data_IF_157991945382
#
_entry.id   IF_157991945382
#
_cell.length_a   1.000
_cell.length_b   1.000
_cell.length_c   1.000
_cell.angle_alpha   90.00
_cell.angle_beta   90.00
_cell.angle_gamma   90.00
#
_symmetry.space_group_name_H-M   'P 1'
#
loop_
_entity.id
_entity.type
_entity.pdbx_description
1 polymer ?
#
# COMPACT_ATOMS: atom_id res chain seq x y z
N UNK A 1 6.88 -13.95 25.06
CA UNK A 1 6.43 -14.28 23.87
C UNK A 1 8.42 -14.74 22.91
N UNK A 2 8.52 -13.48 22.26
CA UNK A 2 9.89 -13.39 21.74
C UNK A 2 10.93 -12.93 22.32
N UNK A 3 12.11 -13.48 21.76
CA UNK A 3 13.65 -12.82 22.87
C UNK A 3 14.46 -11.45 21.76
N UNK A 4 13.68 -11.65 20.40
CA UNK A 4 14.55 -10.42 19.39
C UNK A 4 13.26 -9.22 19.29
N UNK A 5 12.11 -9.84 19.19
CA UNK A 5 11.05 -8.86 19.06
C UNK A 5 10.76 -8.03 19.85
N UNK A 6 10.39 -6.56 20.08
CA UNK A 6 9.99 -5.59 20.61
C UNK A 6 11.49 -4.59 21.51
N UNK A 7 12.54 -4.35 20.28
CA UNK A 7 13.92 -4.21 21.47
C UNK A 7 14.82 -5.38 21.85
N UNK A 8 14.24 -6.43 21.59
CA UNK A 8 14.79 -7.95 22.01
C UNK A 8 16.31 -7.98 21.65
N UNK A 9 16.54 -7.95 20.62
CA UNK A 9 17.90 -7.54 19.33
C UNK A 9 18.78 -6.19 19.84
N UNK A 10 18.24 -5.58 20.41
CA UNK A 10 19.07 -4.10 21.08
C UNK A 10 19.45 -4.41 22.41
N UNK A 11 18.44 -4.94 22.86
CA UNK A 11 19.16 -5.34 24.36
C UNK A 11 20.09 -6.70 24.65
N UNK A 12 20.16 -7.19 23.36
CA UNK A 12 20.98 -8.34 23.85
C UNK A 12 22.52 -7.98 22.73
N UNK A 13 22.28 -6.65 22.19
CA UNK A 13 23.73 -6.13 21.82
C UNK A 13 24.60 -5.35 22.71
N UNK A 14 23.46 -4.75 23.65
CA UNK A 14 24.00 -3.80 24.35
C UNK A 14 25.32 -4.29 25.08
N UNK A 15 26.29 -3.22 25.40
CA UNK A 15 26.25 -1.86 24.96
C UNK A 15 27.08 -2.01 23.63
N UNK A 16 27.40 -2.61 22.81
CA UNK A 16 27.56 -2.45 21.38
C UNK A 16 27.17 -1.91 20.61
N UNK A 17 27.51 -0.36 19.69
CA UNK A 17 26.55 -0.19 18.64
C UNK A 17 26.18 -0.57 17.83
N UNK A 18 24.44 -0.58 17.81
CA UNK A 18 23.96 -0.81 16.70
C UNK A 18 23.05 -0.10 16.04
N UNK A 19 23.58 -0.43 14.01
CA UNK A 19 22.97 0.46 13.34
C UNK A 19 22.31 -0.32 12.72
N UNK A 20 20.77 0.21 12.47
CA UNK A 20 19.64 -1.09 11.75
C UNK A 20 19.67 -0.10 10.18
N UNK A 21 19.40 -0.53 9.00
CA UNK A 21 19.20 0.03 7.89
C UNK A 21 17.90 -0.74 7.54
N UNK A 22 16.53 0.12 7.06
CA UNK A 22 15.85 -0.32 7.26
C UNK A 22 15.03 -0.13 5.84
N UNK A 23 14.58 -1.27 5.06
CA UNK A 23 13.79 -1.09 4.11
C UNK A 23 12.23 -1.44 4.64
N UNK A 24 11.24 -0.36 4.09
CA UNK A 24 10.02 -0.15 4.47
C UNK A 24 9.10 -0.22 3.68
N UNK A 25 8.34 -2.10 3.88
CA UNK A 25 7.07 -2.36 3.36
C UNK A 25 5.71 -1.89 3.93
N UNK A 26 5.54 -1.16 5.10
CA UNK A 26 4.53 -1.10 5.93
C UNK A 26 4.19 0.50 5.61
N UNK A 27 2.78 0.87 6.13
CA UNK A 27 2.21 2.07 5.20
C UNK A 27 2.68 3.30 6.71
N UNK A 28 3.34 4.45 6.36
CA UNK A 28 4.03 5.46 7.08
C UNK A 28 4.63 4.87 7.84
N UNK A 29 6.06 3.88 7.67
CA UNK A 29 7.13 3.41 8.66
C UNK A 29 7.13 3.38 9.37
N UNK A 30 6.18 3.11 10.78
CA UNK A 30 6.40 2.62 12.54
C UNK A 30 7.67 1.35 12.39
N UNK A 31 8.48 1.72 13.37
CA UNK A 31 9.35 1.01 13.18
C UNK A 31 9.22 -0.01 14.19
N UNK A 32 8.65 0.14 15.24
CA UNK A 32 7.97 -0.82 16.23
C UNK A 32 6.94 -1.92 15.28
N UNK A 33 6.28 -1.91 14.18
CA UNK A 33 5.65 -2.96 13.64
C UNK A 33 6.55 -3.10 12.65
N UNK A 34 7.63 -2.68 11.45
CA UNK A 34 8.37 -3.38 11.15
C UNK A 34 9.17 -4.52 11.50
N UNK A 35 8.90 -5.68 11.30
CA UNK A 35 9.84 -6.80 11.73
C UNK A 35 9.25 -6.94 13.08
N UNK A 36 8.06 -6.26 13.70
CA UNK A 36 7.97 -5.97 14.85
C UNK A 36 9.22 -5.75 16.01
N UNK A 37 9.80 -4.51 15.41
CA UNK A 37 10.53 -3.75 16.17
C UNK A 37 11.60 -4.16 17.05
N UNK A 38 12.70 -4.97 16.13
CA UNK A 38 13.68 -5.59 17.04
C UNK A 38 14.57 -4.92 17.86
N UNK A 39 15.09 -3.63 16.90
CA UNK A 39 15.84 -3.07 17.67
C UNK A 39 14.75 -1.16 18.19
N UNK A 40 13.97 -1.19 18.42
CA UNK A 40 13.11 -0.12 18.97
C UNK A 40 12.52 -0.83 20.38
N UNK A 41 12.41 -0.02 21.45
CA UNK A 41 11.75 0.18 22.51
C UNK A 41 10.33 -0.73 22.25
N UNK A 42 9.73 -1.18 23.03
CA UNK A 42 8.65 -1.39 23.60
C UNK A 42 8.06 -1.21 24.50
N UNK A 43 7.03 -0.02 23.83
CA UNK A 43 6.23 0.76 25.00
C UNK A 43 4.68 -0.08 25.06
N UNK A 44 4.30 -1.22 24.84
CA UNK A 44 3.08 -1.99 24.83
C UNK A 44 3.05 -2.49 26.56
N UNK A 45 1.76 -2.32 27.09
CA UNK A 45 1.79 -3.12 28.54
C UNK A 45 1.15 -4.45 28.51
N UNK A 46 1.79 -5.14 29.11
CA UNK A 46 2.03 -6.33 29.47
C UNK A 46 0.51 -6.82 29.22
N UNK A 47 -0.50 -6.06 30.37
CA UNK A 47 -1.55 -5.67 30.32
C UNK A 47 -2.72 -6.25 28.92
N UNK A 48 -1.95 -5.71 27.78
CA UNK A 48 -2.85 -5.69 26.58
C UNK A 48 -2.78 -6.71 25.73
N UNK A 49 -1.93 -7.89 26.29
CA UNK A 49 -2.01 -8.71 25.48
C UNK A 49 -2.96 -10.02 26.44
N UNK A 50 -3.05 -9.68 27.77
CA UNK A 50 -4.28 -10.42 28.69
C UNK A 50 -5.19 -10.04 27.84
N UNK A 51 -5.65 -8.60 28.25
CA UNK A 51 -7.06 -7.92 27.06
C UNK A 51 -7.07 -8.59 25.73
N UNK A 52 -6.71 -8.71 24.71
CA UNK A 52 -6.40 -9.42 23.60
C UNK A 52 -7.18 -10.55 23.72
N UNK A 53 -6.43 -11.56 24.38
CA UNK A 53 -6.81 -12.74 24.67
C UNK A 53 -8.05 -13.01 25.65
N UNK A 54 -8.11 -12.27 25.99
CA UNK A 54 -9.97 -12.11 26.52
C UNK A 54 -11.05 -11.59 25.65
N UNK A 55 -10.52 -10.89 25.18
CA UNK A 55 -11.39 -10.04 24.00
C UNK A 55 -11.86 -11.09 22.48
N UNK A 56 -10.79 -11.54 22.62
CA UNK A 56 -11.43 -13.25 21.74
C UNK A 56 -11.69 -14.30 21.88
N UNK A 57 -11.83 -14.54 23.32
CA UNK A 57 -12.09 -15.84 24.30
C UNK A 57 -11.28 -17.10 24.00
N UNK A 58 -9.97 -16.14 23.99
CA UNK A 58 -8.47 -17.37 23.74
C UNK A 58 -8.09 -17.96 24.50
N UNK A 59 -8.67 -17.54 26.04
CA UNK A 59 -7.80 -18.52 27.19
C UNK A 59 -7.78 -20.11 27.05
N UNK A 60 -8.66 -20.46 26.54
CA UNK A 60 -8.86 -21.73 26.70
C UNK A 60 -8.01 -22.64 25.57
N UNK A 61 -7.58 -21.99 24.35
CA UNK A 61 -7.15 -21.93 23.20
C UNK A 61 -5.81 -22.11 22.97
N UNK A 62 -5.13 -21.17 24.08
CA UNK A 62 -3.70 -21.01 24.27
C UNK A 62 -2.81 -21.58 25.39
N UNK A 63 -1.87 -22.67 24.61
CA UNK A 63 -0.89 -23.37 25.90
C UNK A 63 -0.87 -22.34 27.03
N UNK A 64 -1.01 -23.15 28.66
CA UNK A 64 -0.71 -22.77 29.29
C UNK A 64 0.59 -21.86 29.67
N UNK A 65 1.90 -22.73 29.49
CA UNK A 65 2.85 -22.06 28.99
C UNK A 65 3.40 -20.64 28.57
N UNK A 66 2.44 -20.04 27.71
CA UNK A 66 2.29 -19.03 27.14
C UNK A 66 1.43 -18.13 28.29
N UNK A 67 0.20 -18.65 28.90
CA UNK A 67 -0.73 -18.05 29.73
C UNK A 67 0.60 -17.27 30.91
N UNK A 68 1.27 -18.51 31.62
CA UNK A 68 2.10 -18.53 32.83
C UNK A 68 3.39 -17.27 32.22
N UNK A 69 3.70 -17.26 31.00
CA UNK A 69 4.53 -16.39 30.73
C UNK A 69 4.28 -15.16 30.67
N UNK A 70 3.12 -14.73 30.12
CA UNK A 70 2.77 -13.75 30.20
C UNK A 70 2.69 -12.62 31.44
N UNK A 71 1.93 -13.67 32.19
CA UNK A 71 1.23 -13.37 33.57
C UNK A 71 2.58 -13.41 34.41
N UNK A 72 3.53 -13.97 34.19
CA UNK A 72 5.06 -13.43 35.03
C UNK A 72 5.66 -12.76 34.97
N UNK A 73 5.77 -12.43 33.69
CA UNK A 73 5.62 -10.27 32.61
C UNK A 73 5.45 -9.59 33.45
N UNK A 74 4.19 -10.02 33.74
CA UNK A 74 3.02 -9.06 34.80
C UNK A 74 3.18 -8.58 36.08
N UNK A 75 3.73 -9.46 36.48
CA UNK A 75 4.02 -9.70 38.41
C UNK A 75 5.41 -9.07 38.66
N UNK A 76 6.54 -9.21 37.45
CA UNK A 76 7.69 -8.32 37.69
C UNK A 76 7.56 -7.23 36.93
N UNK A 77 7.14 -6.42 38.51
CA UNK A 77 7.19 -4.81 38.60
C UNK A 77 8.66 -4.36 38.42
N UNK A 78 9.84 -5.73 38.02
CA UNK A 78 10.78 -5.16 38.05
C UNK A 78 12.09 -4.66 37.10
N UNK A 79 11.80 -3.21 37.09
CA UNK A 79 12.51 -2.53 35.82
C UNK A 79 13.18 -1.08 37.24
N UNK A 80 13.63 -1.55 37.78
CA UNK A 80 14.96 -1.35 38.56
C UNK A 80 16.44 -0.95 37.59
N UNK A 81 15.72 -0.57 35.87
CA UNK A 81 16.90 -0.92 34.50
C UNK A 81 16.61 0.49 34.00
N UNK A 82 17.36 1.24 34.30
CA UNK A 82 17.30 2.51 33.46
C UNK A 82 18.89 2.18 32.14
N UNK A 83 19.32 1.20 32.99
CA UNK A 83 19.96 0.23 31.65
C UNK A 83 19.77 -0.55 30.56
N UNK A 84 18.78 -1.32 31.01
CA UNK A 84 17.95 -2.23 30.05
C UNK A 84 17.76 -1.66 29.07
N UNK A 85 17.03 -0.59 29.37
CA UNK A 85 15.94 0.02 28.57
C UNK A 85 17.11 0.97 27.79
N UNK A 86 17.78 1.31 28.18
CA UNK A 86 18.84 2.29 27.35
C UNK A 86 18.58 1.78 25.40
N UNK A 87 18.48 2.91 24.63
CA UNK A 87 17.98 2.52 23.24
C UNK A 87 19.32 3.48 22.72
N UNK A 88 20.02 4.17 23.35
CA UNK A 88 21.22 5.30 22.87
C UNK A 88 21.79 4.80 21.81
N UNK A 89 22.60 3.63 21.82
CA UNK A 89 23.12 2.90 21.87
C UNK A 89 22.73 2.33 20.28
N UNK A 90 21.56 2.58 19.38
CA UNK A 90 20.86 1.87 18.82
C UNK A 90 20.46 3.56 17.03
N UNK A 91 20.52 3.37 16.77
CA UNK A 91 20.27 3.88 15.39
C UNK A 91 19.59 3.59 14.02
N UNK A 92 18.47 3.99 14.17
CA UNK A 92 17.34 2.90 13.40
C UNK A 92 17.09 3.89 11.93
N UNK A 93 17.47 3.37 10.54
CA UNK A 93 17.45 4.37 9.38
C UNK A 93 16.94 3.72 8.28
N UNK A 94 15.49 4.56 8.15
CA UNK A 94 14.55 4.16 6.91
C UNK A 94 15.82 4.53 5.90
N UNK A 95 16.35 3.28 4.71
CA UNK A 95 16.90 3.97 3.85
C UNK A 95 16.11 3.29 3.01
N UNK A 96 14.93 2.83 2.82
CA UNK A 96 14.31 2.42 1.31
C UNK A 96 12.70 3.00 2.32
N UNK A 97 12.03 3.38 1.49
CA UNK A 97 10.19 3.46 1.56
C UNK A 97 9.64 3.91 0.17
N UNK A 98 8.13 3.66 0.90
CA UNK A 98 7.25 4.02 -0.24
C UNK A 98 7.52 5.81 -0.92
N UNK A 99 7.70 6.37 0.20
CA UNK A 99 8.12 8.36 0.03
C UNK A 99 9.37 8.50 -0.80
N UNK A 100 10.44 7.42 -0.65
CA UNK A 100 11.57 7.56 -1.46
C UNK A 100 11.26 7.39 -2.77
N UNK A 101 10.74 6.49 -2.93
CA UNK A 101 10.22 5.69 -4.23
C UNK A 101 9.19 7.02 -5.23
N UNK A 102 8.03 7.40 -4.60
CA UNK A 102 7.57 8.62 -5.13
C UNK A 102 7.90 10.06 -5.06
N UNK A 103 9.24 10.58 -4.39
CA UNK A 103 10.03 11.31 -4.27
C UNK A 103 10.24 11.34 -5.58
N UNK A 104 11.23 10.17 -6.12
CA UNK A 104 11.75 10.46 -7.48
C UNK A 104 11.42 9.88 -8.58
N UNK A 105 9.60 9.28 -8.45
CA UNK A 105 9.04 9.29 -9.55
C UNK A 105 8.59 10.87 -9.56
N UNK A 106 8.46 11.88 -8.87
CA UNK A 106 8.37 13.08 -9.04
C UNK A 106 9.69 13.78 -9.52
N UNK A 107 10.58 13.84 -8.99
CA UNK A 107 11.38 14.29 -9.84
C UNK A 107 11.66 13.92 -11.33
N UNK A 108 11.38 12.71 -11.80
CA UNK A 108 11.17 12.23 -13.01
C UNK A 108 10.62 12.46 -13.78
N UNK A 109 9.04 12.31 -13.21
CA UNK A 109 8.48 13.55 -14.00
C UNK A 109 8.71 14.82 -14.22
N UNK A 110 9.40 15.75 -13.50
CA UNK A 110 9.74 17.19 -13.56
C UNK A 110 10.69 17.11 -14.66
N UNK A 111 11.88 16.52 -14.38
CA UNK A 111 12.78 16.34 -15.42
C UNK A 111 12.37 16.14 -16.88
N UNK A 112 11.30 15.21 -17.14
CA UNK A 112 10.73 15.00 -18.28
C UNK A 112 9.76 16.79 -18.93
N UNK A 113 9.34 17.27 -17.91
CA UNK A 113 8.79 18.48 -18.06
C UNK A 113 7.02 18.50 -17.53
N UNK A 114 6.76 18.08 -17.07
CA UNK A 114 5.67 17.57 -16.48
C UNK A 114 5.84 18.41 -14.69
N UNK A 115 4.43 18.85 -14.34
CA UNK A 115 4.18 20.06 -13.62
C UNK A 115 3.70 19.06 -12.37
N UNK A 116 4.69 18.18 -11.66
CA UNK A 116 4.55 16.78 -10.68
C UNK A 116 3.77 17.00 -9.40
N UNK A 117 2.76 16.85 -9.05
CA UNK A 117 2.62 17.33 -6.82
C UNK A 117 2.74 15.47 -6.74
N UNK A 118 3.13 15.42 -5.74
CA UNK A 118 2.96 14.63 -4.78
C UNK A 118 1.81 14.54 -3.59
N UNK A 119 0.17 14.06 -3.80
CA UNK A 119 -0.93 13.94 -3.55
C UNK A 119 -0.48 13.33 -1.86
N UNK A 120 0.28 12.21 -2.15
CA UNK A 120 -0.09 11.08 -0.60
C UNK A 120 1.56 10.33 -0.78
N UNK A 121 1.63 10.22 0.39
CA UNK A 121 2.65 8.81 0.46
C UNK A 121 2.22 7.37 1.68
N UNK A 122 0.91 7.67 1.48
CA UNK A 122 0.02 6.46 2.55
C UNK A 122 -1.54 6.58 2.02
N UNK A 123 -1.51 6.10 0.97
CA UNK A 123 -2.91 5.96 0.14
C UNK A 123 -2.77 4.19 0.44
N UNK A 124 -4.49 4.30 1.69
CA UNK A 124 -4.74 3.08 2.05
C UNK A 124 -6.73 3.34 1.50
N UNK A 125 -7.01 1.97 1.63
CA UNK A 125 -8.12 1.75 1.31
C UNK A 125 -8.92 1.02 0.62
N UNK A 126 -10.29 0.85 0.05
CA UNK A 126 -10.78 -0.15 -0.98
C UNK A 126 -10.67 -0.07 -2.42
N UNK A 127 -10.53 -0.59 -3.31
CA UNK A 127 -9.54 0.12 -4.73
C UNK A 127 -10.30 0.67 -5.28
N UNK A 128 -12.25 0.32 -5.23
CA UNK A 128 -13.02 1.21 -5.69
C UNK A 128 -12.91 2.35 -5.34
N UNK A 129 -12.69 3.17 -4.54
CA UNK A 129 -12.98 4.26 -3.43
C UNK A 129 -11.61 5.03 -3.89
N UNK A 130 -10.07 3.97 -3.90
CA UNK A 130 -9.33 5.07 -4.99
C UNK A 130 -9.32 5.39 -6.17
N UNK A 131 -9.29 4.81 -6.61
CA UNK A 131 -10.60 4.86 -8.68
C UNK A 131 -11.24 6.76 -8.45
N UNK A 132 -12.01 6.28 -7.22
CA UNK A 132 -13.21 7.21 -7.72
C UNK A 132 -12.48 8.71 -6.39
N UNK A 133 -11.86 8.43 -5.87
CA UNK A 133 -11.17 9.63 -5.61
C UNK A 133 -9.99 10.42 -6.83
N UNK A 134 -9.66 9.64 -7.13
CA UNK A 134 -8.47 9.77 -8.51
C UNK A 134 -9.34 10.39 -10.06
N UNK A 135 -10.51 9.40 -9.96
CA UNK A 135 -11.49 9.91 -10.80
C UNK A 135 -12.07 11.42 -10.42
N UNK A 136 -12.32 11.85 -9.62
CA UNK A 136 -12.66 13.09 -9.21
C UNK A 136 -11.69 14.00 -9.04
N UNK A 137 -10.86 13.79 -8.73
CA UNK A 137 -9.26 14.79 -8.59
C UNK A 137 -8.87 14.90 -9.75
N UNK A 138 -8.93 14.01 -10.77
CA UNK A 138 -8.91 14.26 -12.36
C UNK A 138 -9.70 15.54 -12.96
N UNK A 139 -11.07 15.05 -12.85
CA UNK A 139 -11.92 16.14 -13.27
C UNK A 139 -12.15 17.47 -12.27
N UNK A 140 -11.75 17.45 -10.93
CA UNK A 140 -11.52 18.60 -10.05
C UNK A 140 -10.13 19.30 -10.79
N UNK A 141 -9.43 18.60 -11.90
CA UNK A 141 -8.32 19.56 -12.30
C UNK A 141 -8.62 19.72 -14.00
N UNK A 142 -9.82 18.84 -14.20
CA UNK A 142 -9.91 19.41 -15.80
C UNK A 142 -10.71 20.82 -15.58
N UNK A 143 -11.97 20.66 -14.53
CA UNK A 143 -12.41 22.08 -14.08
C UNK A 143 -10.87 22.68 -13.08
N UNK A 144 -11.36 23.88 -13.04
CA UNK A 144 -10.17 24.67 -12.37
C UNK A 144 -10.09 24.80 -10.77
N UNK A 145 -10.86 23.71 -10.13
CA UNK A 145 -11.79 24.15 -8.78
C UNK A 145 -11.75 22.81 -8.28
N UNK A 146 -11.05 22.72 -7.15
CA UNK A 146 -11.02 21.53 -6.32
C UNK A 146 -11.68 20.96 -4.55
N UNK A 147 -12.25 19.94 -4.70
CA UNK A 147 -12.03 19.25 -3.23
C UNK A 147 -13.14 17.67 -3.11
N UNK A 148 -12.91 16.87 -2.13
CA UNK A 148 -13.02 16.01 -1.59
C UNK A 148 -12.59 14.41 -1.27
N UNK A 149 -13.32 13.82 -0.01
CA UNK A 149 -12.23 12.75 0.10
C UNK A 149 -13.68 11.44 0.27
N UNK A 150 -13.64 9.85 -0.01
CA UNK A 150 -14.15 9.23 1.28
C UNK A 150 -13.66 7.47 0.66
N UNK A 151 -14.83 6.28 1.42
CA UNK A 151 -14.19 4.52 1.32
C UNK A 151 -15.45 3.91 1.38
N UNK A 152 -14.93 2.57 1.30
CA UNK A 152 -16.01 1.39 0.84
C UNK A 152 -16.29 0.58 -0.48
N UNK A 153 -16.41 -0.85 -0.38
CA UNK A 153 -15.69 -1.88 -0.34
C UNK A 153 -15.45 -3.23 -1.49
N UNK A 154 -14.82 -4.25 -1.33
CA UNK A 154 -14.50 -5.50 -1.92
C UNK A 154 -15.48 -6.53 -1.92
N UNK A 155 -15.25 -7.52 -2.85
CA UNK A 155 -16.53 -8.09 -3.71
C UNK A 155 -16.28 -9.83 -4.04
N UNK A 156 -15.68 -10.38 -4.58
CA UNK A 156 -15.18 -11.37 -5.66
C UNK A 156 -14.05 -12.37 -5.71
N UNK A 157 -13.97 -13.42 -6.95
CA UNK A 157 -12.83 -14.32 -6.66
C UNK A 157 -11.98 -14.83 -8.15
N UNK A 158 -11.72 -13.88 -9.33
CA UNK A 158 -11.16 -13.76 -10.47
C UNK A 158 -9.56 -13.93 -10.39
N UNK A 159 -8.92 -13.90 -11.77
CA UNK A 159 -7.46 -13.54 -11.49
C UNK A 159 -7.55 -11.90 -11.57
N UNK A 160 -6.39 -11.45 -10.35
CA UNK A 160 -6.13 -10.05 -11.28
C UNK A 160 -5.47 -9.58 -9.45
N UNK A 161 -4.84 -8.62 -9.55
CA UNK A 161 -4.15 -7.98 -8.38
C UNK A 161 -4.92 -6.31 -7.99
N UNK A 162 -4.27 -5.79 -6.68
CA UNK A 162 -4.90 -4.76 -6.43
C UNK A 162 -4.73 -3.52 -7.01
N UNK A 163 -3.64 -3.56 -8.08
CA UNK A 163 -3.09 -2.30 -8.85
C UNK A 163 -3.64 -2.28 -10.52
N UNK A 164 -3.68 -3.63 -10.71
CA UNK A 164 -4.67 -3.97 -12.23
C UNK A 164 -6.20 -3.48 -11.97
N UNK A 165 -6.82 -3.95 -10.91
CA UNK A 165 -8.12 -3.61 -9.71
C UNK A 165 -8.43 -2.01 -9.86
N UNK A 166 -7.32 -1.41 -9.72
CA UNK A 166 -7.23 0.13 -9.51
C UNK A 166 -7.37 0.68 -10.51
N UNK A 167 -6.22 0.39 -11.75
CA UNK A 167 -6.42 0.99 -12.88
C UNK A 167 -7.72 0.80 -13.58
N UNK A 168 -8.21 -0.42 -13.55
CA UNK A 168 -9.47 -0.77 -14.40
C UNK A 168 -10.58 0.20 -13.73
N UNK A 169 -10.95 0.19 -12.50
CA UNK A 169 -11.84 0.58 -12.10
C UNK A 169 -11.91 2.46 -11.95
N UNK A 170 -10.43 3.00 -11.84
CA UNK A 170 -10.57 3.97 -12.44
C UNK A 170 -10.87 4.61 -13.76
N UNK A 171 -10.55 3.51 -15.26
CA UNK A 171 -10.90 3.64 -16.34
C UNK A 171 -12.82 3.84 -16.33
N UNK A 172 -12.89 2.78 -15.35
CA UNK A 172 -14.79 2.51 -15.45
C UNK A 172 -15.23 4.08 -14.86
N UNK A 173 -15.03 4.40 -14.09
CA UNK A 173 -15.34 5.70 -13.13
C UNK A 173 -15.18 6.68 -14.54
N UNK A 174 -13.86 7.14 -14.61
CA UNK A 174 -13.95 7.73 -16.31
C UNK A 174 -14.43 8.27 -16.69
N UNK A 175 -14.93 7.26 -17.88
CA UNK A 175 -15.96 6.47 -18.40
C UNK A 175 -17.32 7.07 -18.02
N UNK A 176 -17.62 6.62 -17.42
CA UNK A 176 -18.91 6.78 -16.37
C UNK A 176 -19.23 8.36 -16.28
N UNK A 177 -18.15 8.52 -15.61
CA UNK A 177 -18.04 10.59 -15.44
C UNK A 177 -17.99 11.65 -16.76
N UNK A 178 -17.86 10.84 -17.85
CA UNK A 178 -17.51 11.89 -19.22
C UNK A 178 -19.30 12.00 -19.55
N UNK A 179 -20.34 10.67 -19.76
CA UNK A 179 -21.38 11.29 -19.93
C UNK A 179 -21.96 12.65 -18.70
N UNK A 180 -21.56 13.23 -17.53
CA UNK A 180 -22.22 14.07 -17.12
C UNK A 180 -20.69 15.14 -16.97
N UNK A 181 -20.02 15.09 -17.34
CA UNK A 181 -18.65 16.17 -17.65
C UNK A 181 -18.04 15.96 -18.79
N UNK A 182 -18.67 16.35 -19.96
CA UNK A 182 -18.15 16.36 -21.37
C UNK A 182 -17.18 17.36 -21.16
N UNK A 183 -16.42 18.02 -20.86
CA UNK A 183 -15.39 19.12 -21.14
C UNK A 183 -14.42 17.91 -20.80
N UNK A 184 -14.03 17.06 -19.70
CA UNK A 184 -13.48 16.18 -19.80
C UNK A 184 -12.85 15.40 -21.12
N UNK A 185 -13.43 15.40 -22.46
CA UNK A 185 -12.78 14.74 -23.36
C UNK A 185 -12.04 15.97 -23.99
N UNK A 186 -11.59 17.23 -23.74
CA UNK A 186 -10.47 18.37 -24.05
C UNK A 186 -9.36 17.35 -23.32
N UNK A 187 -8.55 16.49 -22.55
CA UNK A 187 -8.24 15.69 -21.62
C UNK A 187 -7.89 14.53 -22.32
N UNK A 188 -6.57 14.17 -22.53
CA UNK A 188 -6.22 12.94 -22.14
C UNK A 188 -5.56 12.08 -20.71
N UNK A 189 -6.50 10.98 -20.46
CA UNK A 189 -6.26 11.13 -18.58
C UNK A 189 -5.58 9.20 -18.18
N UNK A 190 -4.89 9.58 -17.49
CA UNK A 190 -4.10 8.19 -17.59
C UNK A 190 -4.06 8.09 -16.31
N UNK A 191 -4.51 6.78 -15.73
CA UNK A 191 -3.90 6.37 -14.11
C UNK A 191 -3.08 4.79 -14.26
N UNK A 192 -1.59 5.33 -14.03
CA UNK A 192 -0.71 3.64 -13.76
C UNK A 192 -0.70 3.84 -12.40
N UNK A 193 -0.94 2.47 -11.74
CA UNK A 193 -1.08 1.67 -10.48
C UNK A 193 0.34 0.60 -10.78
N UNK A 194 1.06 0.63 -9.80
CA UNK A 194 1.54 -0.88 -9.82
C UNK A 194 2.95 -1.00 -8.30
N UNK A 195 3.00 -2.00 -8.50
CA UNK A 195 3.61 -2.45 -7.31
C UNK A 195 5.19 -2.56 -7.54
N UNK A 196 6.07 -2.17 -6.17
CA UNK A 196 7.29 -1.53 -6.50
C UNK A 196 8.46 -3.48 -6.24
N UNK A 197 7.90 -4.53 -6.01
CA UNK A 197 8.11 -5.71 -6.03
C UNK A 197 8.32 -6.08 -7.21
N UNK A 198 7.26 -5.72 -8.25
CA UNK A 198 7.03 -6.34 -9.89
C UNK A 198 5.80 -7.07 -9.67
N UNK A 199 4.95 -7.06 -9.19
CA UNK A 199 4.36 -8.50 -8.66
C UNK A 199 3.10 -7.85 -8.11
N UNK A 200 1.78 -8.07 -8.58
CA UNK A 200 0.24 -7.84 -8.76
C UNK A 200 -0.71 -8.53 -8.54
N UNK A 201 -0.79 -9.37 -7.35
CA UNK A 201 -1.92 -10.63 -7.09
C UNK A 201 -0.97 -12.02 -7.25
N UNK A 202 -1.69 -12.57 -7.67
CA UNK A 202 -1.20 -13.92 -8.67
C UNK A 202 -0.95 -14.19 -9.81
N UNK A 203 -0.34 -13.08 -10.29
CA UNK A 203 0.04 -12.42 -11.84
C UNK A 203 1.58 -12.26 -11.61
N UNK A 204 2.38 -12.16 -13.37
CA UNK A 204 3.54 -12.07 -13.52
C UNK A 204 3.38 -10.65 -13.85
N UNK A 205 2.74 -9.67 -13.88
CA UNK A 205 2.45 -8.34 -14.60
C UNK A 205 2.53 -7.33 -12.78
N UNK A 206 3.27 -6.00 -12.77
CA UNK A 206 3.44 -5.32 -11.55
C UNK A 206 2.06 -4.47 -11.52
N UNK A 207 1.31 -4.44 -12.61
CA UNK A 207 0.07 -3.38 -12.15
C UNK A 207 -0.55 -3.27 -14.03
N UNK A 208 -0.89 -1.95 -13.89
CA UNK A 208 -1.50 -2.09 -15.17
C UNK A 208 -1.50 -0.01 -15.45
N UNK A 209 -2.31 -0.23 -16.57
CA UNK A 209 -2.92 1.49 -16.91
C UNK A 209 -4.02 1.65 -17.48
N UNK A 210 -4.83 2.72 -16.53
CA UNK A 210 -6.33 2.80 -16.48
C UNK A 210 -6.78 4.11 -17.43
N UNK A 211 -7.28 3.70 -18.56
CA UNK A 211 -8.27 5.31 -19.04
C UNK A 211 -9.28 4.68 -19.87
N UNK A 212 -10.14 5.49 -20.22
CA UNK A 212 -11.65 5.67 -20.71
C UNK A 212 -11.71 4.84 -21.87
N UNK A 213 -10.85 4.81 -22.79
CA UNK A 213 -10.73 3.96 -24.25
C UNK A 213 -11.01 2.20 -23.91
N UNK A 214 -10.43 1.87 -22.92
CA UNK A 214 -10.91 0.02 -21.95
C UNK A 214 -12.31 0.05 -22.02
N UNK A 215 -13.42 1.56 -22.01
CA UNK A 215 -14.68 0.93 -21.83
C UNK A 215 -15.64 1.33 -22.96
N UNK A 216 -14.81 2.94 -23.70
CA UNK A 216 -15.62 3.31 -25.08
C UNK A 216 -15.26 2.49 -26.94
N UNK A 217 -13.89 2.32 -26.29
CA UNK A 217 -13.50 1.00 -27.60
C UNK A 217 -13.76 -0.49 -27.60
N UNK A 218 -13.92 -0.82 -26.66
CA UNK A 218 -13.59 -1.93 -26.11
C UNK A 218 -14.42 -3.14 -26.95
N UNK A 219 -13.77 -3.87 -27.63
CA UNK A 219 -14.65 -5.27 -29.12
C UNK A 219 -15.46 -5.98 -28.28
N UNK A 220 -16.41 -6.38 -28.31
CA UNK A 220 -17.57 -7.17 -27.87
C UNK A 220 -17.40 -8.47 -27.50
N UNK A 221 -15.86 -9.09 -28.00
CA UNK A 221 -14.95 -10.07 -26.91
C UNK A 221 -14.61 -10.28 -25.46
N UNK A 222 -14.51 -8.86 -25.19
CA UNK A 222 -14.53 -8.37 -23.75
C UNK A 222 -15.29 -7.25 -23.17
N UNK A 223 -15.35 -7.57 -22.06
CA UNK A 223 -16.30 -7.35 -20.93
C UNK A 223 -16.11 -6.92 -19.81
N UNK A 224 -15.47 -5.61 -19.55
CA UNK A 224 -14.59 -5.08 -18.40
C UNK A 224 -15.52 -5.10 -17.44
N UNK A 225 -17.23 -4.84 -17.23
CA UNK A 225 -17.74 -4.80 -16.31
C UNK A 225 -18.07 -6.52 -15.75
N UNK A 226 -17.65 -7.06 -16.51
CA UNK A 226 -17.85 -8.78 -16.02
C UNK A 226 -16.90 -9.15 -15.85
N UNK A 227 -15.61 -8.53 -15.67
CA UNK A 227 -13.83 -8.99 -15.68
C UNK A 227 -13.98 -7.77 -13.91
N UNK A 228 -14.50 -6.54 -14.09
CA UNK A 228 -14.32 -5.98 -12.50
C UNK A 228 -15.38 -6.81 -11.68
N UNK A 229 -16.46 -7.09 -11.69
CA UNK A 229 -17.35 -8.06 -10.99
C UNK A 229 -17.18 -8.68 -10.53
N UNK A 230 -15.90 -9.87 -11.41
CA UNK A 230 -15.82 -11.00 -11.04
C UNK A 230 -13.57 -11.19 -10.32
N UNK A 231 -13.49 -9.62 -10.47
CA UNK A 231 -11.84 -9.44 -10.21
C UNK A 231 -11.05 -10.12 -10.66
N UNK A 232 -11.53 -10.47 -12.33
CA UNK A 232 -10.57 -11.01 -13.18
C UNK A 232 -9.54 -9.44 -14.12
N UNK A 233 -9.08 -8.80 -13.77
CA UNK A 233 -8.86 -7.98 -14.46
C UNK A 233 -7.75 -7.88 -15.05
N UNK A 234 -6.55 -9.17 -14.60
CA UNK A 234 -5.59 -9.65 -15.45
C UNK A 234 -6.18 -10.30 -16.85
N UNK A 235 -7.18 -11.18 -16.71
CA UNK A 235 -7.90 -11.42 -18.03
C UNK A 235 -8.51 -10.96 -18.78
N UNK A 236 -8.90 -9.46 -18.67
CA UNK A 236 -8.97 -8.56 -19.37
C UNK A 236 -7.69 -7.40 -19.73
N UNK A 237 -6.63 -6.96 -18.93
CA UNK A 237 -5.68 -6.64 -18.95
C UNK A 237 -4.72 -7.32 -20.83
N UNK A 238 -4.40 -8.62 -20.36
CA UNK A 238 -3.97 -9.85 -21.53
C UNK A 238 -4.45 -9.90 -22.74
N UNK A 239 -5.33 -8.85 -23.01
CA UNK A 239 -6.42 -9.41 -24.58
C UNK A 239 -6.73 -7.51 -24.51
N UNK A 240 -6.86 -6.69 -23.78
CA UNK A 240 -7.20 -5.70 -24.32
C UNK A 240 -5.62 -5.29 -24.92
N UNK A 241 -5.96 -4.54 -26.43
CA UNK A 241 -4.65 -3.44 -27.03
C UNK A 241 -3.35 -4.75 -26.98
N UNK A 242 -3.42 -6.17 -26.49
CA UNK A 242 -2.29 -6.95 -26.89
C UNK A 242 -1.55 -7.17 -25.05
N UNK A 243 -2.42 -6.83 -24.23
CA UNK A 243 -0.92 -6.24 -23.22
C UNK A 243 -0.28 -5.35 -23.22
N UNK A 244 -0.75 -3.96 -24.50
CA UNK A 244 0.39 -2.93 -23.85
C UNK A 244 0.03 -2.24 -22.97
N UNK A 245 -1.43 -2.18 -22.04
CA UNK A 245 -1.49 -1.68 -20.87
C UNK A 245 -1.33 -2.52 -19.36
N UNK A 246 -0.90 -3.84 -19.62
CA UNK A 246 -0.21 -4.68 -18.78
C UNK A 246 1.46 -4.19 -18.22
N UNK A 247 1.59 -3.82 -17.22
CA UNK A 247 2.59 -3.51 -16.52
C UNK A 247 3.70 -4.61 -16.42
N UNK A 248 4.38 -5.58 -17.36
CA UNK A 248 5.21 -6.33 -17.00
C UNK A 248 6.80 -6.07 -16.82
N UNK A 249 7.28 -5.53 -15.25
CA UNK A 249 8.62 -5.30 -15.13
C UNK A 249 9.55 -6.43 -14.96
N UNK A 250 8.90 -7.34 -14.73
CA UNK A 250 9.76 -8.47 -13.60
C UNK A 250 10.09 -8.24 -12.12
N UNK A 251 10.21 -8.96 -11.75
CA UNK A 251 10.50 -9.31 -10.30
C UNK A 251 11.67 -8.44 -9.71
N UNK A 252 11.76 -6.99 -9.20
CA UNK A 252 12.30 -6.12 -9.05
C UNK A 252 13.48 -6.23 -7.95
N UNK A 253 13.22 -7.32 -6.53
CA UNK A 253 14.02 -7.40 -5.76
C UNK A 253 14.39 -6.27 -4.73
N UNK A 254 13.16 -5.64 -4.82
CA UNK A 254 12.90 -4.93 -3.50
C UNK A 254 11.17 -4.86 -3.26
N UNK A 255 10.73 -4.30 -2.05
CA UNK A 255 9.54 -3.98 -2.20
C UNK A 255 9.31 -2.35 -0.61
N UNK A 256 8.84 -1.31 -1.60
CA UNK A 256 8.56 -0.05 -0.91
C UNK A 256 6.89 0.22 -1.17
N UNK A 257 5.87 -1.19 -1.39
CA UNK A 257 4.34 -0.73 -1.52
C UNK A 257 4.38 -0.14 -2.65
N UNK A 258 3.01 0.08 -3.35
CA UNK A 258 2.69 0.66 -4.78
C UNK A 258 2.55 2.02 -5.27
N UNK A 259 3.11 2.17 -6.15
CA UNK A 259 3.10 3.57 -6.86
C UNK A 259 1.86 3.88 -7.66
N UNK A 260 1.56 5.25 -7.81
CA UNK A 260 0.36 5.72 -8.68
C UNK A 260 0.95 7.06 -9.21
N UNK A 261 0.55 6.64 -10.44
CA UNK A 261 0.85 8.10 -10.91
C UNK A 261 -0.49 8.25 -11.86
N UNK A 262 -1.39 9.63 -11.51
CA UNK A 262 -2.04 10.09 -12.76
C UNK A 262 -1.91 11.22 -13.18
N UNK A 263 -2.26 10.73 -14.80
CA UNK A 263 -1.31 11.98 -15.84
C UNK A 263 -2.65 12.35 -16.44
N UNK A 264 -2.62 13.61 -16.65
CA UNK A 264 -3.42 14.52 -17.43
C UNK A 264 -3.27 15.33 -18.02
N UNK A 265 -3.20 15.21 -19.24
CA UNK A 265 -2.65 16.07 -20.35
C UNK A 265 -3.81 16.65 -21.20
N UNK A 266 -4.04 18.03 -21.68
CA UNK A 266 -5.27 18.57 -22.86
C UNK A 266 -4.51 18.27 -24.18
N UNK A 267 -5.68 17.45 -25.16
CA UNK A 267 -5.36 17.91 -26.34
C UNK A 267 -5.03 19.03 -26.86
#
# INVERSE_FOLDING_TARGET
MSVLKGGGLARLAYPTQVISLILSDVVGDPLDFIASGPTVANTDQVLNALNIINKYSLLNKIPESVISNIKATSTSNDVSCNEVNNFDHVQNNIIGNNSIAVKNVAKVAQQNGYSSVILSTRVEGLVSNVAIKYANLANEICLKISGGETTVILKGKGKGGRNQELALTFAKVLHEMKETHPHMDDFNIFLLSCGTDGIDGPTDAAGAIGHCQQFENVGSHLKPYECLNNNDSYSFYSKFSNGDDLVSIGHTGTNVMDVHILVICRK
#
